data_IF_842410869653
#
_entry.id   IF_842410869653
#
_cell.length_a   1.000
_cell.length_b   1.000
_cell.length_c   1.000
_cell.angle_alpha   90.00
_cell.angle_beta   90.00
_cell.angle_gamma   90.00
#
_symmetry.space_group_name_H-M   'P 1'
#
loop_
_entity.id
_entity.type
_entity.pdbx_description
1 polymer ?
#
# COMPACT_ATOMS: atom_id res chain seq x y z
N UNK A 1 37.47 -32.23 -8.26
CA UNK A 1 37.18 -33.41 -7.74
C UNK A 1 36.48 -33.38 -6.23
N UNK A 2 35.31 -33.36 -5.91
CA UNK A 2 34.47 -33.46 -4.77
C UNK A 2 33.29 -33.90 -5.23
N UNK A 3 33.30 -35.24 -4.96
CA UNK A 3 31.87 -35.79 -5.79
C UNK A 3 31.06 -35.88 -4.30
N UNK A 4 30.13 -34.68 -4.35
CA UNK A 4 28.81 -35.39 -3.20
C UNK A 4 27.59 -36.37 -3.64
N UNK A 5 27.95 -36.97 -3.23
CA UNK A 5 26.93 -38.15 -2.89
C UNK A 5 25.92 -38.13 -2.70
N UNK A 6 24.62 -38.20 -3.54
CA UNK A 6 23.32 -37.63 -3.05
C UNK A 6 22.40 -38.95 -3.34
N UNK A 7 21.78 -39.98 -1.86
CA UNK A 7 21.53 -41.04 -2.19
C UNK A 7 19.67 -40.82 -2.39
N UNK A 8 19.53 -41.50 -3.40
CA UNK A 8 18.28 -41.09 -3.63
C UNK A 8 17.11 -41.92 -2.73
N UNK A 9 16.08 -41.13 -2.40
CA UNK A 9 14.89 -40.66 -1.87
C UNK A 9 13.51 -42.08 -2.26
N UNK A 10 13.35 -43.30 -1.91
CA UNK A 10 12.16 -44.07 -2.04
C UNK A 10 11.24 -44.16 -2.68
N UNK A 11 10.67 -42.61 -2.62
CA UNK A 11 9.50 -42.22 -3.50
C UNK A 11 9.79 -41.51 -4.63
N UNK A 12 11.23 -41.95 -5.21
CA UNK A 12 11.17 -41.42 -7.07
C UNK A 12 11.85 -41.99 -7.85
N UNK A 13 11.72 -43.44 -7.57
CA UNK A 13 12.14 -44.30 -8.39
C UNK A 13 10.81 -44.69 -9.91
N UNK A 14 9.41 -44.12 -9.78
CA UNK A 14 8.76 -44.60 -10.45
C UNK A 14 8.37 -43.38 -11.97
N UNK A 15 8.75 -42.22 -11.51
CA UNK A 15 8.69 -41.05 -12.73
C UNK A 15 8.97 -39.65 -11.57
N UNK A 16 10.11 -39.43 -11.91
CA UNK A 16 10.61 -38.50 -11.13
C UNK A 16 10.38 -36.78 -11.63
N UNK A 17 10.18 -36.97 -13.16
CA UNK A 17 9.13 -35.93 -13.81
C UNK A 17 8.36 -35.31 -12.79
N UNK A 18 7.34 -36.41 -13.48
CA UNK A 18 5.95 -36.45 -13.06
C UNK A 18 5.56 -35.81 -11.29
N UNK A 19 5.95 -36.47 -10.56
CA UNK A 19 5.94 -36.06 -9.36
C UNK A 19 5.84 -34.18 -9.20
N UNK A 20 7.38 -33.76 -9.42
CA UNK A 20 8.02 -32.72 -9.43
C UNK A 20 7.50 -31.35 -10.31
N UNK A 21 6.80 -32.31 -11.51
CA UNK A 21 5.78 -31.07 -12.44
C UNK A 21 4.64 -31.19 -11.49
N UNK A 22 4.09 -31.93 -11.94
CA UNK A 22 2.58 -32.15 -11.50
C UNK A 22 1.93 -32.34 -9.81
N UNK A 23 2.81 -32.95 -9.05
CA UNK A 23 2.83 -32.61 -7.63
C UNK A 23 3.46 -31.62 -6.41
N UNK A 24 4.72 -31.60 -6.39
CA UNK A 24 5.18 -30.80 -6.04
C UNK A 24 4.89 -29.30 -6.33
N UNK A 25 3.60 -28.44 -7.38
CA UNK A 25 3.26 -27.05 -7.75
C UNK A 25 1.76 -27.19 -7.05
N UNK A 26 1.35 -27.97 -6.09
CA UNK A 26 0.30 -28.48 -5.41
C UNK A 26 0.37 -27.89 -3.74
N UNK A 27 1.62 -28.25 -3.38
CA UNK A 27 2.32 -28.42 -2.16
C UNK A 27 3.44 -27.94 -1.62
N UNK A 28 3.44 -26.12 -2.49
CA UNK A 28 4.11 -25.07 -1.98
C UNK A 28 5.41 -24.90 -0.79
N UNK A 29 4.51 -25.35 0.16
CA UNK A 29 4.72 -25.25 1.82
C UNK A 29 5.58 -27.08 2.12
N UNK A 30 5.29 -27.76 1.10
CA UNK A 30 6.57 -28.96 1.75
C UNK A 30 7.72 -29.20 0.68
N UNK A 31 8.77 -29.28 1.54
CA UNK A 31 9.92 -30.05 0.80
C UNK A 31 9.95 -31.57 1.08
N UNK A 32 9.43 -31.83 -0.40
CA UNK A 32 9.42 -33.60 -0.83
C UNK A 32 11.19 -34.15 -0.46
N UNK A 33 11.67 -33.02 -0.02
CA UNK A 33 13.63 -33.60 -0.29
C UNK A 33 13.68 -34.14 0.93
N UNK A 34 13.20 -33.22 1.91
CA UNK A 34 13.40 -33.22 3.58
C UNK A 34 12.12 -33.23 4.34
N UNK A 35 11.29 -34.67 4.75
CA UNK A 35 9.61 -34.51 4.95
C UNK A 35 9.55 -34.41 6.72
N UNK A 36 9.23 -33.82 7.56
CA UNK A 36 9.03 -33.24 8.50
C UNK A 36 8.18 -33.94 9.12
N UNK A 37 7.71 -34.88 10.18
CA UNK A 37 6.21 -35.07 10.74
C UNK A 37 5.47 -34.00 10.93
N UNK A 38 5.88 -32.48 10.78
CA UNK A 38 4.71 -31.56 10.96
C UNK A 38 3.93 -31.16 9.27
N UNK A 39 4.54 -31.90 8.01
CA UNK A 39 4.66 -31.74 6.64
C UNK A 39 3.05 -32.34 6.88
N UNK A 40 2.95 -33.26 7.15
CA UNK A 40 1.78 -34.18 7.09
C UNK A 40 0.51 -33.46 7.51
N UNK A 41 0.50 -32.96 8.70
CA UNK A 41 -0.72 -31.88 8.75
C UNK A 41 -0.78 -31.03 7.49
N UNK A 42 0.19 -30.69 6.98
CA UNK A 42 -0.07 -29.07 5.96
C UNK A 42 -0.19 -29.67 4.97
N UNK A 43 0.40 -31.43 4.36
CA UNK A 43 -0.36 -32.16 2.93
C UNK A 43 -1.70 -32.56 3.04
N UNK A 44 -2.72 -32.72 4.48
CA UNK A 44 -3.86 -33.24 4.69
C UNK A 44 -5.17 -31.87 4.73
N UNK A 45 -4.37 -30.69 5.13
CA UNK A 45 -4.99 -29.03 5.71
C UNK A 45 -4.71 -28.91 3.73
N UNK A 46 -4.46 -28.77 3.14
CA UNK A 46 -3.66 -28.16 1.69
C UNK A 46 -4.65 -29.34 0.66
N UNK A 47 -4.44 -30.93 1.26
CA UNK A 47 -5.06 -31.80 0.29
C UNK A 47 -6.91 -31.57 0.24
N UNK A 48 -7.06 -31.29 1.74
CA UNK A 48 -8.48 -30.81 1.55
C UNK A 48 -9.21 -29.34 0.66
N UNK A 49 -8.08 -28.58 1.24
CA UNK A 49 -8.48 -26.92 0.30
C UNK A 49 -8.76 -27.29 -1.02
N UNK A 50 -7.53 -27.88 -1.47
CA UNK A 50 -7.71 -28.54 -3.67
C UNK A 50 -9.16 -29.39 -3.92
N UNK A 51 -9.39 -30.21 -2.95
CA UNK A 51 -10.68 -31.30 -3.21
C UNK A 51 -11.81 -30.14 -2.94
N UNK A 52 -11.76 -29.14 -2.31
CA UNK A 52 -13.29 -28.24 -2.06
C UNK A 52 -12.76 -26.77 -3.05
N UNK A 53 -11.78 -26.44 -3.32
CA UNK A 53 -11.68 -25.14 -4.45
C UNK A 53 -10.62 -26.43 -5.39
N UNK A 54 -11.21 -26.43 -6.52
CA UNK A 54 -10.74 -27.10 -7.79
C UNK A 54 -9.91 -25.77 -8.61
N UNK A 55 -8.55 -25.59 -8.07
CA UNK A 55 -7.66 -24.81 -8.59
C UNK A 55 -6.56 -25.82 -9.50
N UNK A 56 -6.66 -24.98 -10.68
CA UNK A 56 -6.32 -25.42 -11.87
C UNK A 56 -5.04 -25.26 -11.83
N UNK A 57 -3.91 -25.81 -11.89
CA UNK A 57 -2.36 -25.82 -11.09
C UNK A 57 -1.90 -24.41 -12.09
N UNK A 58 -0.52 -23.38 -11.68
CA UNK A 58 -0.75 -22.62 -12.75
C UNK A 58 0.28 -22.94 -13.61
N UNK A 59 -0.77 -22.14 -14.28
CA UNK A 59 0.54 -22.65 -16.23
C UNK A 59 1.50 -22.02 -16.38
N UNK A 60 2.50 -21.58 -17.01
CA UNK A 60 3.59 -20.50 -17.23
C UNK A 60 2.88 -19.56 -17.92
N UNK A 61 3.28 -18.12 -17.43
CA UNK A 61 2.66 -16.91 -17.94
C UNK A 61 2.44 -17.07 -19.82
N UNK A 62 1.15 -16.15 -20.56
CA UNK A 62 0.36 -15.52 -19.49
C UNK A 62 -0.84 -16.37 -20.76
N UNK A 63 -2.16 -16.83 -20.47
CA UNK A 63 -3.03 -16.70 -21.61
C UNK A 63 -4.37 -16.61 -21.01
N UNK A 64 -5.49 -15.72 -22.08
CA UNK A 64 -6.42 -15.49 -22.54
C UNK A 64 -7.76 -15.93 -20.96
N UNK A 65 -7.88 -16.33 -20.14
CA UNK A 65 -8.85 -16.59 -19.27
C UNK A 65 -9.17 -15.52 -17.95
N UNK A 66 -8.82 -14.67 -17.93
CA UNK A 66 -8.15 -13.50 -17.44
C UNK A 66 -8.43 -12.30 -17.72
N UNK A 67 -8.77 -12.52 -19.05
CA UNK A 67 -9.02 -11.98 -20.70
C UNK A 67 -10.73 -12.14 -20.86
N UNK A 68 -11.17 -13.07 -20.41
CA UNK A 68 -12.23 -14.31 -20.94
C UNK A 68 -13.21 -13.19 -19.21
N UNK A 69 -13.23 -13.77 -18.24
CA UNK A 69 -13.76 -13.07 -17.41
C UNK A 69 -13.65 -11.66 -16.88
N UNK A 70 -12.53 -10.84 -17.30
CA UNK A 70 -12.33 -9.41 -17.59
C UNK A 70 -13.47 -9.18 -18.73
N UNK A 71 -13.44 -9.82 -19.72
CA UNK A 71 -14.38 -9.49 -20.93
C UNK A 71 -16.05 -9.43 -20.53
N UNK A 72 -16.01 -10.84 -19.83
CA UNK A 72 -17.51 -11.30 -18.98
C UNK A 72 -17.88 -10.46 -18.66
N UNK A 73 -17.44 -9.91 -17.35
CA UNK A 73 -17.50 -9.13 -16.16
C UNK A 73 -17.36 -7.72 -16.93
N UNK A 74 -16.47 -6.77 -17.78
CA UNK A 74 -16.62 -5.97 -18.71
C UNK A 74 -18.07 -5.58 -19.64
N UNK A 75 -18.63 -7.28 -20.39
CA UNK A 75 -19.50 -7.20 -21.04
C UNK A 75 -20.89 -7.20 -20.30
N UNK A 76 -20.80 -7.89 -18.70
CA UNK A 76 -21.95 -7.72 -17.71
C UNK A 76 -22.07 -6.09 -17.39
N UNK A 77 -21.26 -5.85 -16.90
CA UNK A 77 -21.12 -4.17 -16.77
C UNK A 77 -21.48 -3.59 -17.97
N UNK A 78 -21.62 -3.72 -18.94
CA UNK A 78 -21.46 -3.14 -20.08
C UNK A 78 -23.38 -3.17 -20.28
N UNK A 79 -23.65 -4.48 -20.17
CA UNK A 79 -25.06 -5.08 -20.50
C UNK A 79 -25.95 -4.20 -18.76
N UNK A 80 -25.66 -4.26 -18.18
CA UNK A 80 -26.02 -3.41 -17.12
C UNK A 80 -26.72 -2.26 -17.43
N UNK A 81 -25.36 -1.76 -17.88
CA UNK A 81 -25.11 0.12 -18.60
C UNK A 81 -26.09 0.27 -19.66
N UNK A 82 -26.34 -1.13 -20.33
CA UNK A 82 -27.50 -0.86 -21.08
C UNK A 82 -28.93 -0.50 -20.80
N UNK A 83 -28.97 -1.19 -19.27
CA UNK A 83 -30.29 -1.26 -18.79
C UNK A 83 -30.49 0.46 -18.29
N UNK A 84 -29.75 0.94 -18.31
CA UNK A 84 -29.43 2.52 -17.87
C UNK A 84 -29.59 3.21 -19.30
N UNK A 85 -30.86 3.92 -19.37
CA UNK A 85 -30.85 4.89 -20.77
C UNK A 85 -29.93 5.68 -20.60
N UNK A 86 -29.63 5.72 -22.12
CA UNK A 86 -28.06 5.89 -22.93
C UNK A 86 -28.35 7.76 -22.41
N UNK A 87 -28.97 8.44 -22.53
CA UNK A 87 -28.85 9.64 -21.67
C UNK A 87 -28.61 10.11 -20.05
N UNK A 88 -28.78 8.99 -19.33
CA UNK A 88 -28.33 8.78 -18.00
C UNK A 88 -26.74 8.28 -17.70
N UNK A 89 -26.21 7.35 -18.93
CA UNK A 89 -25.24 6.76 -18.86
C UNK A 89 -24.37 8.03 -19.57
N UNK A 90 -24.71 9.00 -20.06
CA UNK A 90 -23.58 10.15 -20.90
C UNK A 90 -23.68 11.07 -19.08
N UNK A 91 -24.60 11.29 -18.68
CA UNK A 91 -24.30 12.43 -17.44
C UNK A 91 -23.89 11.44 -16.11
N UNK A 92 -23.78 10.52 -16.30
CA UNK A 92 -23.06 9.50 -15.11
C UNK A 92 -21.30 9.09 -15.45
N UNK A 93 -20.79 10.29 -16.70
CA UNK A 93 -19.19 9.77 -16.66
C UNK A 93 -18.42 10.66 -15.89
N UNK A 94 -17.55 10.13 -15.06
CA UNK A 94 -16.45 10.61 -13.81
C UNK A 94 -16.15 11.79 -14.70
N UNK A 95 -16.31 12.25 -15.73
CA UNK A 95 -15.92 14.02 -16.04
C UNK A 95 -17.08 14.86 -16.13
N UNK A 96 -18.34 14.53 -16.20
CA UNK A 96 -19.25 15.61 -16.27
C UNK A 96 -19.70 15.52 -14.52
N UNK A 97 -19.32 14.81 -14.16
CA UNK A 97 -19.59 14.34 -12.59
C UNK A 97 -18.89 15.03 -11.72
N UNK A 98 -17.56 15.20 -12.14
CA UNK A 98 -16.39 16.20 -11.49
C UNK A 98 -16.71 17.62 -12.17
N UNK A 99 -16.60 17.82 -13.59
CA UNK A 99 -17.50 19.36 -14.33
C UNK A 99 -18.44 19.56 -13.31
N UNK A 100 -19.98 19.36 -13.26
CA UNK A 100 -20.76 19.58 -12.21
C UNK A 100 -20.60 19.74 -10.98
N UNK A 101 -19.38 18.91 -10.48
CA UNK A 101 -19.23 19.16 -8.64
C UNK A 101 -18.35 20.19 -8.51
N UNK A 102 -17.00 20.77 -9.17
CA UNK A 102 -16.52 21.82 -9.79
C UNK A 102 -17.27 22.63 -9.84
N UNK A 103 -18.59 22.74 -10.61
CA UNK A 103 -19.36 24.35 -11.05
C UNK A 103 -19.99 24.44 -8.97
N UNK A 104 -20.61 23.47 -8.76
CA UNK A 104 -21.09 23.34 -7.61
C UNK A 104 -20.50 24.01 -6.27
N UNK A 105 -19.13 23.31 -6.73
CA UNK A 105 -17.76 23.61 -5.75
C UNK A 105 -17.66 25.37 -5.23
N UNK A 106 -17.91 26.17 -6.67
CA UNK A 106 -17.68 27.46 -6.75
C UNK A 106 -18.69 28.00 -6.79
N UNK A 107 -19.95 27.51 -6.43
CA UNK A 107 -21.16 28.40 -6.44
C UNK A 107 -21.07 29.37 -5.00
N UNK A 108 -21.44 30.91 -5.07
CA UNK A 108 -21.03 32.14 -3.97
C UNK A 108 -21.73 31.74 -2.78
N UNK A 109 -22.74 30.85 -2.83
CA UNK A 109 -23.20 30.12 -1.60
C UNK A 109 -22.27 30.35 -0.80
N UNK A 110 -21.42 29.08 -0.98
CA UNK A 110 -19.96 28.49 -0.09
C UNK A 110 -19.20 29.60 0.75
N UNK A 111 -19.13 31.14 0.07
CA UNK A 111 -18.50 31.93 0.05
C UNK A 111 -18.78 32.35 1.77
N UNK A 112 -20.33 32.20 1.88
CA UNK A 112 -20.76 32.39 3.33
C UNK A 112 -20.51 31.53 4.12
N UNK A 113 -19.85 31.89 5.33
CA UNK A 113 -18.93 31.30 6.77
C UNK A 113 -20.06 30.41 6.98
N UNK A 114 -21.61 31.07 7.61
CA UNK A 114 -22.81 30.86 8.43
C UNK A 114 -23.29 29.27 7.43
N UNK A 115 -23.66 28.96 6.26
CA UNK A 115 -23.60 28.46 5.37
C UNK A 115 -22.72 27.31 5.66
N UNK A 116 -21.56 27.25 5.43
CA UNK A 116 -20.50 26.27 5.04
C UNK A 116 -20.37 25.49 7.00
N UNK A 117 -20.63 26.14 8.08
CA UNK A 117 -21.17 25.42 9.13
C UNK A 117 -22.29 25.28 9.37
N UNK A 118 -23.17 25.55 8.85
CA UNK A 118 -24.91 24.56 8.84
C UNK A 118 -24.98 23.46 7.68
N UNK A 119 -23.86 23.22 6.63
CA UNK A 119 -23.59 22.43 6.00
C UNK A 119 -22.82 21.36 6.74
N UNK A 120 -21.69 21.51 7.51
CA UNK A 120 -20.70 20.70 7.88
C UNK A 120 -21.34 19.86 9.04
N UNK A 121 -22.71 20.91 10.09
CA UNK A 121 -23.34 20.27 10.72
C UNK A 121 -24.53 19.42 10.46
N UNK A 122 -24.94 19.68 9.70
CA UNK A 122 -26.06 18.90 8.97
C UNK A 122 -24.98 17.52 7.91
N UNK A 123 -23.91 17.32 7.39
CA UNK A 123 -22.83 16.34 7.21
C UNK A 123 -22.91 15.78 8.52
N UNK A 124 -22.35 16.49 9.31
CA UNK A 124 -22.08 15.16 10.62
C UNK A 124 -23.22 14.73 11.79
N UNK A 125 -24.41 15.53 11.11
CA UNK A 125 -25.87 14.75 12.02
C UNK A 125 -26.11 13.83 11.03
N UNK A 126 -26.15 13.25 9.85
CA UNK A 126 -26.69 12.40 9.06
C UNK A 126 -25.53 11.46 9.23
N UNK A 127 -23.72 11.70 9.32
CA UNK A 127 -23.33 10.15 9.45
C UNK A 127 -23.54 9.90 10.85
N UNK A 128 -23.76 10.84 11.73
CA UNK A 128 -23.91 9.81 13.64
C UNK A 128 -25.54 9.45 13.27
N UNK A 129 -26.41 9.69 12.54
CA UNK A 129 -27.67 9.16 12.03
C UNK A 129 -27.47 7.72 11.51
N UNK A 130 -26.43 7.85 10.50
CA UNK A 130 -26.10 6.42 9.83
C UNK A 130 -24.96 5.47 10.51
N UNK A 131 -24.92 5.45 11.53
CA UNK A 131 -24.03 5.20 12.60
C UNK A 131 -24.70 5.05 13.62
N UNK A 132 -25.46 5.25 14.19
CA UNK A 132 -26.15 5.32 15.48
C UNK A 132 -27.38 4.55 15.17
N UNK A 133 -28.27 4.55 14.43
CA UNK A 133 -29.46 3.66 14.28
C UNK A 133 -29.25 2.34 14.12
N UNK A 134 -29.93 1.50 15.12
CA UNK A 134 -30.18 0.11 15.11
C UNK A 134 -30.90 -0.27 14.35
N UNK A 135 -30.49 -1.25 13.47
CA UNK A 135 -31.06 -2.40 12.17
C UNK A 135 -31.16 -3.69 12.60
N UNK A 136 -31.97 -4.08 12.04
CA UNK A 136 -31.87 -5.71 12.36
C UNK A 136 -30.87 -6.07 11.50
N UNK A 137 -30.65 -7.53 11.91
CA UNK A 137 -29.66 -8.54 11.17
C UNK A 137 -29.64 -7.84 9.28
N UNK A 138 -31.12 -8.69 8.97
CA UNK A 138 -31.42 -8.21 7.22
C UNK A 138 -31.01 -6.80 7.11
N UNK A 139 -31.43 -6.04 7.81
CA UNK A 139 -31.34 -4.45 7.29
C UNK A 139 -29.95 -3.72 7.30
N UNK A 140 -28.85 -4.48 8.39
CA UNK A 140 -27.65 -4.43 8.55
C UNK A 140 -26.70 -4.98 7.11
N UNK A 141 -27.30 -6.10 7.01
CA UNK A 141 -26.36 -6.75 5.79
C UNK A 141 -26.78 -6.15 4.35
N UNK A 142 -28.32 -5.82 4.03
CA UNK A 142 -28.15 -5.30 3.07
C UNK A 142 -27.61 -3.40 3.10
N UNK A 143 -27.72 -2.81 3.84
CA UNK A 143 -26.88 -1.99 3.89
C UNK A 143 -25.76 -2.12 3.84
N UNK A 144 -24.73 -3.08 4.38
CA UNK A 144 -22.99 -3.37 4.29
C UNK A 144 -23.09 -3.68 2.89
N UNK A 145 -24.30 -4.71 2.09
CA UNK A 145 -23.46 -4.86 0.87
C UNK A 145 -23.74 -3.56 0.08
N UNK A 146 -24.92 -2.81 0.20
CA UNK A 146 -24.96 -1.65 -0.76
C UNK A 146 -23.83 -0.81 -0.47
N UNK A 147 -23.03 -0.48 0.73
CA UNK A 147 -21.77 0.65 0.93
C UNK A 147 -20.95 -0.09 -0.15
N UNK A 148 -20.76 -1.26 0.14
CA UNK A 148 -19.84 -2.60 -0.51
C UNK A 148 -19.90 -2.11 -1.97
N UNK A 149 -21.31 -2.61 -3.31
CA UNK A 149 -21.27 -1.80 -3.94
C UNK A 149 -21.06 -0.99 -4.44
N UNK A 150 -21.43 0.32 -3.77
CA UNK A 150 -21.02 1.68 -4.03
C UNK A 150 -19.53 1.75 -4.04
N UNK A 151 -18.85 1.65 -2.66
CA UNK A 151 -17.58 1.32 -3.13
C UNK A 151 -16.69 0.73 -4.24
N UNK A 152 -17.15 -0.41 -4.65
CA UNK A 152 -16.68 -0.91 -5.61
C UNK A 152 -17.33 -0.58 -7.05
N UNK A 153 -17.78 0.15 -7.20
CA UNK A 153 -18.41 1.01 -8.26
C UNK A 153 -17.33 2.26 -8.27
N UNK A 154 -16.84 2.98 -7.32
CA UNK A 154 -16.72 4.43 -7.08
C UNK A 154 -14.86 4.32 -7.06
N UNK A 155 -14.43 2.90 -7.12
CA UNK A 155 -12.82 2.57 -6.50
C UNK A 155 -11.79 2.64 -7.93
N UNK A 156 -12.55 3.08 -9.14
CA UNK A 156 -12.06 3.18 -10.49
C UNK A 156 -11.90 4.32 -10.98
N UNK A 157 -13.14 4.90 -9.96
CA UNK A 157 -12.76 6.66 -10.67
C UNK A 157 -11.67 7.51 -10.43
N UNK A 158 -10.55 7.94 -11.15
CA UNK A 158 -9.69 8.51 -10.94
C UNK A 158 -10.18 9.88 -10.08
N UNK A 159 -9.24 10.20 -9.52
CA UNK A 159 -9.05 11.67 -8.76
C UNK A 159 -9.79 11.44 -6.83
N UNK A 160 -9.18 12.68 -6.77
CA UNK A 160 -9.61 13.12 -5.23
C UNK A 160 -11.06 12.71 -4.32
N UNK A 161 -12.00 13.04 -5.32
CA UNK A 161 -13.40 13.04 -4.98
C UNK A 161 -13.71 11.75 -4.53
N UNK A 162 -13.17 10.61 -5.75
CA UNK A 162 -13.42 9.13 -5.08
C UNK A 162 -12.76 8.54 -3.70
N UNK A 163 -11.32 9.17 -3.56
CA UNK A 163 -10.92 8.72 -2.27
C UNK A 163 -11.92 9.58 -0.95
N UNK A 164 -12.70 10.44 -1.60
CA UNK A 164 -12.86 10.91 -0.48
C UNK A 164 -14.13 10.21 0.31
N UNK A 165 -15.13 9.46 -1.20
CA UNK A 165 -15.84 8.63 -1.03
C UNK A 165 -15.46 7.59 -0.39
N UNK A 166 -14.73 6.71 -0.72
CA UNK A 166 -14.48 5.70 -0.31
C UNK A 166 -14.11 6.03 1.60
N UNK A 167 -13.38 7.06 1.89
CA UNK A 167 -12.78 7.33 3.36
C UNK A 167 -14.41 7.47 4.02
N UNK A 168 -15.07 8.37 3.54
CA UNK A 168 -16.73 8.66 4.08
C UNK A 168 -17.58 7.10 4.03
N UNK A 169 -17.49 5.78 3.40
CA UNK A 169 -18.30 5.06 3.47
C UNK A 169 -17.26 4.26 4.30
N UNK A 170 -16.09 4.04 4.59
CA UNK A 170 -15.43 3.38 5.32
C UNK A 170 -15.73 3.79 6.78
N UNK A 171 -15.92 5.26 6.92
CA UNK A 171 -15.98 5.71 8.60
C UNK A 171 -17.41 5.30 8.55
N UNK A 172 -18.52 5.29 8.22
CA UNK A 172 -19.66 4.80 8.18
C UNK A 172 -19.77 3.82 8.78
N UNK A 173 -19.05 2.78 7.88
CA UNK A 173 -19.01 1.22 8.05
C UNK A 173 -18.19 1.16 9.66
N UNK A 174 -17.12 1.41 9.85
CA UNK A 174 -16.34 1.34 10.86
C UNK A 174 -17.05 1.48 12.40
N UNK A 175 -17.58 3.23 11.74
CA UNK A 175 -18.34 3.85 12.74
C UNK A 175 -19.28 2.93 13.24
N UNK A 176 -20.29 2.30 12.47
CA UNK A 176 -21.40 1.48 12.69
C UNK A 176 -21.10 0.36 13.45
N UNK A 177 -19.89 -0.46 12.98
CA UNK A 177 -19.48 -1.82 13.96
C UNK A 177 -19.15 -1.26 15.29
N UNK A 178 -18.14 -0.05 15.46
CA UNK A 178 -17.60 0.58 16.78
C UNK A 178 -19.03 0.56 17.95
N UNK A 179 -19.96 1.19 17.27
CA UNK A 179 -21.00 1.77 18.12
C UNK A 179 -22.14 0.11 18.51
N UNK A 180 -21.96 -0.57 17.78
CA UNK A 180 -22.31 -2.08 18.14
C UNK A 180 -21.40 -2.71 18.72
N UNK A 181 -20.28 -2.52 18.71
CA UNK A 181 -19.23 -3.26 19.78
C UNK A 181 -19.25 -2.61 21.04
N UNK A 182 -20.01 -1.07 21.19
CA UNK A 182 -19.86 -0.43 22.26
C UNK A 182 -21.19 -0.82 22.87
N UNK A 183 -22.27 -0.90 22.12
CA UNK A 183 -23.62 -1.02 23.13
C UNK A 183 -24.16 -2.53 23.04
N UNK A 184 -23.32 -3.56 22.37
CA UNK A 184 -24.42 -4.77 22.47
C UNK A 184 -23.49 -5.90 22.49
N UNK A 185 -22.13 -5.56 23.10
CA UNK A 185 -21.31 -6.53 23.28
C UNK A 185 -20.26 -7.05 24.43
N UNK A 186 -20.16 -5.87 25.33
CA UNK A 186 -19.66 -6.13 26.09
C UNK A 186 -20.51 -6.69 27.54
N UNK A 187 -20.48 -7.38 27.81
CA UNK A 187 -20.37 -8.31 29.31
C UNK A 187 -20.45 -7.68 30.50
N UNK A 188 -21.55 -7.06 31.19
CA UNK A 188 -21.66 -6.62 32.64
C UNK A 188 -20.99 -7.24 33.95
N UNK A 189 -21.71 -8.82 33.38
CA UNK A 189 -22.09 -9.51 34.34
C UNK A 189 -20.40 -10.41 35.63
N UNK A 190 -19.55 -10.49 34.75
CA UNK A 190 -18.42 -10.98 34.91
C UNK A 190 -17.15 -10.03 34.50
N UNK A 191 -16.34 -9.62 36.20
CA UNK A 191 -15.06 -8.71 35.39
C UNK A 191 -14.08 -9.28 34.59
N UNK A 192 -13.66 -10.99 34.74
CA UNK A 192 -13.07 -11.52 33.76
C UNK A 192 -13.10 -10.88 32.34
N UNK A 193 -14.46 -11.19 32.08
CA UNK A 193 -15.06 -10.76 30.52
C UNK A 193 -15.18 -9.08 30.24
N UNK A 194 -15.59 -8.50 31.28
CA UNK A 194 -15.40 -7.19 31.00
C UNK A 194 -14.17 -6.37 30.72
N UNK A 195 -12.59 -6.97 31.26
CA UNK A 195 -11.54 -6.53 31.69
C UNK A 195 -10.86 -6.76 30.28
N UNK A 196 -11.39 -8.41 29.85
CA UNK A 196 -10.77 -8.65 28.74
C UNK A 196 -11.82 -8.03 27.27
N UNK A 197 -13.17 -8.11 27.64
CA UNK A 197 -13.52 -7.31 26.45
C UNK A 197 -13.16 -5.61 26.54
N UNK A 198 -12.87 -4.83 27.41
CA UNK A 198 -12.38 -3.67 27.40
C UNK A 198 -11.20 -3.55 26.79
N UNK A 199 -9.88 -4.65 27.06
CA UNK A 199 -8.87 -4.29 26.14
C UNK A 199 -9.02 -4.89 25.06
N UNK A 200 -9.90 -5.46 24.39
CA UNK A 200 -9.81 -5.72 22.83
C UNK A 200 -10.33 -4.50 22.65
N UNK A 201 -11.64 -3.63 22.88
CA UNK A 201 -11.87 -2.63 22.35
C UNK A 201 -10.87 -1.72 22.77
N UNK A 202 -9.80 -1.85 23.66
CA UNK A 202 -9.40 -0.62 23.79
C UNK A 202 -8.11 -0.99 21.77
N UNK A 203 -7.72 -2.09 21.78
CA UNK A 203 -7.03 -1.69 20.67
C UNK A 203 -7.99 -1.89 18.79
N UNK A 204 -9.25 -2.34 19.49
CA UNK A 204 -10.26 -1.85 18.18
C UNK A 204 -9.91 -0.01 17.87
N UNK A 205 -10.29 0.37 19.37
CA UNK A 205 -10.47 1.80 19.04
C UNK A 205 -9.22 2.50 18.60
N UNK A 206 -7.80 2.15 18.93
CA UNK A 206 -6.79 2.18 18.55
C UNK A 206 -6.74 1.97 16.92
N UNK A 207 -6.49 1.03 16.44
CA UNK A 207 -6.90 0.43 15.28
C UNK A 207 -7.90 1.46 14.21
N UNK A 208 -9.08 1.77 15.36
CA UNK A 208 -10.00 2.48 14.31
C UNK A 208 -9.40 4.23 14.20
N UNK A 209 -8.35 4.63 15.50
CA UNK A 209 -7.59 5.94 15.62
C UNK A 209 -6.86 6.37 14.49
N UNK A 210 -5.72 5.27 14.51
CA UNK A 210 -4.72 4.97 13.19
C UNK A 210 -5.63 5.00 11.71
N UNK A 211 -6.56 4.30 11.62
CA UNK A 211 -7.32 4.21 10.59
C UNK A 211 -7.86 5.89 10.06
N UNK A 212 -8.56 6.68 11.02
CA UNK A 212 -8.98 8.02 10.63
C UNK A 212 -7.94 8.53 10.61
N UNK A 213 -6.21 8.98 10.77
CA UNK A 213 -5.33 9.51 11.08
C UNK A 213 -4.74 9.07 9.56
N UNK A 214 -4.63 8.51 8.79
CA UNK A 214 -3.88 7.62 7.67
C UNK A 214 -5.54 7.80 6.90
N UNK A 215 -6.81 8.52 6.87
CA UNK A 215 -7.69 9.14 6.36
C UNK A 215 -7.34 10.70 5.75
N UNK A 216 -6.73 10.77 7.04
CA UNK A 216 -6.72 12.72 7.28
C UNK A 216 -5.39 13.03 6.33
N UNK A 217 -4.48 12.41 6.51
CA UNK A 217 -3.02 12.38 5.73
C UNK A 217 -3.29 11.88 3.98
N UNK A 218 -4.11 10.79 3.82
CA UNK A 218 -4.39 10.53 2.44
C UNK A 218 -5.58 10.81 1.57
N UNK A 219 -6.29 12.16 2.14
CA UNK A 219 -7.53 12.70 1.98
C UNK A 219 -7.36 13.58 0.30
N UNK A 220 -6.20 14.34 0.54
CA UNK A 220 -5.45 14.99 -0.60
C UNK A 220 -3.65 14.71 -0.27
N UNK A 221 -3.73 13.91 -1.74
CA UNK A 221 -2.01 14.00 -1.82
C UNK A 221 -1.68 14.80 -2.25
N UNK A 222 -0.72 15.00 -2.49
CA UNK A 222 0.25 16.42 -2.94
C UNK A 222 0.82 15.93 -4.45
N UNK A 223 0.14 16.30 -5.21
CA UNK A 223 0.85 16.09 -6.31
C UNK A 223 2.04 17.22 -6.79
N UNK A 224 2.61 16.89 -6.83
CA UNK A 224 3.75 18.11 -6.90
C UNK A 224 4.69 17.79 -8.25
N UNK A 225 4.28 19.42 -8.75
CA UNK A 225 4.77 19.06 -10.27
C UNK A 225 6.74 19.53 -9.95
N UNK A 226 7.07 18.99 -10.94
CA UNK A 226 8.86 19.37 -10.89
C UNK A 226 8.74 20.79 -11.49
N UNK A 227 9.67 21.76 -10.65
CA UNK A 227 9.82 22.94 -10.95
C UNK A 227 10.60 23.26 -11.73
N UNK A 228 10.55 24.28 -12.96
CA UNK A 228 11.51 24.32 -13.73
C UNK A 228 12.48 25.48 -13.19
N UNK A 229 14.18 24.96 -13.63
CA UNK A 229 14.96 25.64 -13.60
C UNK A 229 14.59 27.16 -14.46
N UNK A 230 15.27 27.98 -14.51
CA UNK A 230 15.68 29.12 -15.02
C UNK A 230 16.68 28.24 -16.43
N UNK A 231 16.38 29.11 -17.27
CA UNK A 231 16.78 28.82 -18.61
C UNK A 231 18.48 28.74 -18.96
N UNK A 232 18.78 29.59 -17.75
CA UNK A 232 20.03 30.15 -17.68
C UNK A 232 21.14 29.59 -16.66
N UNK A 233 21.69 28.36 -16.99
CA UNK A 233 22.55 27.75 -16.22
C UNK A 233 23.49 28.55 -14.67
N UNK A 234 23.72 29.96 -15.42
CA UNK A 234 24.57 31.02 -14.32
C UNK A 234 23.16 31.33 -12.85
N UNK A 235 22.45 31.28 -13.00
CA UNK A 235 21.45 31.06 -12.10
C UNK A 235 21.07 29.98 -11.34
N UNK A 236 21.50 28.96 -11.59
CA UNK A 236 21.49 27.64 -10.68
C UNK A 236 22.34 27.74 -9.46
N UNK A 237 21.56 27.41 -8.29
CA UNK A 237 22.38 27.55 -7.43
C UNK A 237 23.93 26.13 -7.04
N UNK A 238 24.66 26.70 -6.02
CA UNK A 238 25.49 25.60 -5.97
C UNK A 238 24.96 24.10 -5.16
N UNK A 239 25.35 23.15 -5.34
CA UNK A 239 24.93 21.87 -4.66
C UNK A 239 25.80 21.16 -3.90
N UNK A 240 26.12 20.89 -2.87
CA UNK A 240 26.89 19.91 -2.02
C UNK A 240 25.73 18.70 -1.85
N UNK A 241 26.94 17.41 -2.15
CA UNK A 241 26.17 15.88 -1.97
C UNK A 241 27.43 15.57 -1.13
N UNK A 242 26.37 15.37 -0.60
CA UNK A 242 27.19 14.45 1.42
C UNK A 242 26.52 13.26 1.05
N UNK A 243 27.65 12.36 1.02
CA UNK A 243 27.57 10.83 1.01
C UNK A 243 28.30 10.15 2.03
N UNK A 244 27.41 9.84 3.06
CA UNK A 244 28.04 9.19 4.49
C UNK A 244 28.00 7.85 4.77
N UNK A 245 29.83 7.34 5.24
CA UNK A 245 29.59 5.55 4.94
C UNK A 245 30.32 5.55 6.39
N UNK A 246 29.78 4.43 6.63
CA UNK A 246 30.65 4.28 7.87
C UNK A 246 31.43 2.57 8.28
N UNK A 247 30.29 1.30 7.46
CA UNK A 247 30.79 0.49 7.14
C UNK A 247 30.88 -0.27 6.21
N UNK A 248 29.60 0.00 5.21
CA UNK A 248 29.80 0.12 4.07
C UNK A 248 31.25 -0.48 3.27
N UNK A 249 31.04 -1.64 2.28
CA UNK A 249 32.12 -1.68 1.50
C UNK A 249 32.57 -1.09 0.50
N UNK A 250 33.34 -0.76 -0.14
CA UNK A 250 34.10 0.62 -0.83
C UNK A 250 32.99 -0.19 -2.55
N UNK A 251 32.67 -1.36 -2.75
CA UNK A 251 32.04 -2.03 -3.68
C UNK A 251 30.85 -1.22 -4.16
N UNK A 252 30.18 -0.85 -3.19
CA UNK A 252 28.71 -0.50 -2.58
C UNK A 252 28.85 0.94 -3.04
N UNK A 253 29.74 1.09 -2.21
CA UNK A 253 29.79 3.22 -2.61
C UNK A 253 30.48 3.90 -3.83
N UNK A 254 31.10 2.85 -4.23
CA UNK A 254 31.65 3.46 -5.55
C UNK A 254 30.60 3.30 -6.09
N UNK A 255 29.85 2.87 -6.94
CA UNK A 255 28.42 3.45 -8.00
C UNK A 255 27.90 4.51 -7.56
N UNK A 256 27.86 4.73 -6.42
CA UNK A 256 26.71 6.39 -5.73
C UNK A 256 27.59 7.45 -5.99
N UNK A 257 29.09 7.25 -5.59
CA UNK A 257 30.12 8.49 -5.77
C UNK A 257 30.12 9.11 -7.13
N UNK A 258 30.33 7.84 -8.19
CA UNK A 258 30.04 7.65 -9.50
C UNK A 258 29.09 8.92 -10.23
N UNK A 259 27.68 8.01 -9.67
CA UNK A 259 26.32 8.48 -10.27
C UNK A 259 26.13 10.11 -9.35
N UNK A 260 27.00 10.09 -8.31
CA UNK A 260 26.50 11.70 -7.99
C UNK A 260 27.38 13.12 -8.79
N UNK A 261 28.71 12.41 -9.09
CA UNK A 261 29.93 13.22 -10.20
C UNK A 261 29.44 12.91 -11.86
N UNK A 262 28.30 12.29 -11.99
CA UNK A 262 27.57 12.32 -13.33
C UNK A 262 26.27 12.77 -13.11
N UNK A 263 25.92 13.73 -12.45
CA UNK A 263 24.80 13.95 -12.37
C UNK A 263 24.73 15.26 -13.59
N UNK A 264 23.61 15.72 -13.99
CA UNK A 264 23.45 16.98 -15.22
C UNK A 264 23.32 18.31 -14.62
N UNK A 265 24.44 18.50 -13.58
CA UNK A 265 24.61 19.73 -13.25
C UNK A 265 26.01 20.57 -13.85
N UNK A 266 26.07 21.95 -13.92
CA UNK A 266 27.37 22.94 -13.99
C UNK A 266 28.60 22.12 -12.85
N UNK A 267 29.76 21.71 -13.28
CA UNK A 267 30.58 20.92 -12.65
C UNK A 267 31.03 22.25 -11.71
N UNK A 268 31.25 23.06 -11.79
CA UNK A 268 31.83 24.52 -10.57
C UNK A 268 30.81 24.68 -10.14
N UNK A 269 29.84 23.93 -9.61
CA UNK A 269 28.44 24.24 -8.84
C UNK A 269 28.11 22.75 -8.04
N UNK A 270 28.94 21.96 -8.80
CA UNK A 270 28.66 20.55 -7.94
C UNK A 270 29.68 20.44 -6.74
N UNK A 271 29.51 19.92 -5.97
CA UNK A 271 30.75 19.70 -5.06
C UNK A 271 30.19 18.15 -4.65
N UNK A 272 31.11 16.76 -4.94
CA UNK A 272 30.84 15.67 -3.97
C UNK A 272 31.26 15.42 -2.97
N UNK A 273 30.78 15.20 -1.72
CA UNK A 273 32.13 15.00 -0.61
C UNK A 273 31.73 13.15 -0.16
N UNK A 274 32.54 12.55 -0.57
CA UNK A 274 32.69 11.02 0.50
C UNK A 274 32.84 11.27 1.79
N UNK A 275 31.94 11.44 2.95
CA UNK A 275 32.39 11.32 4.26
C UNK A 275 32.01 9.65 4.78
N UNK A 276 33.46 9.56 5.31
CA UNK A 276 33.87 8.35 6.06
C UNK A 276 34.05 8.33 7.46
N UNK A 277 32.98 7.74 8.03
CA UNK A 277 33.18 7.51 9.42
C UNK A 277 34.47 6.42 10.12
N UNK A 278 34.37 5.47 9.10
CA UNK A 278 35.61 4.52 10.01
C UNK A 278 36.47 4.88 9.03
N UNK A 279 37.20 6.11 8.99
CA UNK A 279 38.21 6.33 8.57
C UNK A 279 39.22 5.50 7.76
N UNK A 280 38.78 5.00 6.83
CA UNK A 280 39.02 3.84 5.91
C UNK A 280 40.24 4.69 4.82
N UNK A 281 41.59 4.30 4.37
CA UNK A 281 42.66 4.56 3.42
C UNK A 281 41.97 4.50 2.54
N UNK A 282 41.49 3.34 1.97
CA UNK A 282 40.67 2.58 0.50
C UNK A 282 39.68 3.91 0.18
N UNK A 283 38.90 4.15 0.66
CA UNK A 283 38.10 5.22 0.65
C UNK A 283 38.42 6.55 0.19
N UNK A 284 39.29 6.96 0.83
CA UNK A 284 40.34 8.34 0.98
C UNK A 284 40.88 8.26 -0.60
N UNK A 285 41.79 7.13 -0.58
CA UNK A 285 42.37 6.75 -2.66
C UNK A 285 41.25 7.01 -3.47
N UNK A 286 40.34 6.58 -3.07
CA UNK A 286 39.27 6.34 -4.17
C UNK A 286 38.26 7.52 -4.61
N UNK A 287 38.23 8.37 -3.05
CA UNK A 287 37.65 9.95 -3.45
C UNK A 287 38.49 10.37 -4.55
N UNK A 288 40.05 10.64 -3.87
CA UNK A 288 40.87 11.56 -4.47
C UNK A 288 40.62 11.03 -5.99
N UNK A 289 40.45 9.77 -6.82
CA UNK A 289 41.32 9.23 -8.15
C UNK A 289 39.49 9.05 -8.52
N UNK A 290 38.78 9.57 -8.34
CA UNK A 290 37.87 9.43 -8.74
C UNK A 290 37.04 11.00 -8.93
N UNK A 291 37.59 11.96 -7.80
CA UNK A 291 37.38 13.71 -8.04
C UNK A 291 36.65 14.39 -7.17
N UNK A 292 36.28 13.26 -6.17
CA UNK A 292 35.24 13.60 -4.90
C UNK A 292 36.00 14.35 -3.91
N UNK A 293 35.21 15.05 -3.17
CA UNK A 293 36.25 15.39 -1.99
C UNK A 293 35.97 14.43 -0.71
N UNK A 294 37.02 13.94 0.15
CA UNK A 294 37.18 12.57 1.29
C UNK A 294 37.36 13.80 2.48
N UNK A 295 35.83 13.76 3.28
CA UNK A 295 35.88 14.18 4.21
C UNK A 295 35.93 13.37 5.71
N UNK A 296 36.54 13.37 6.88
CA UNK A 296 36.87 12.03 8.00
C UNK A 296 36.50 13.49 9.20
N UNK A 297 35.85 12.83 10.03
CA UNK A 297 36.02 13.42 11.84
C UNK A 297 36.91 12.42 12.50
N UNK A 298 37.17 13.35 14.03
CA UNK A 298 38.37 12.33 14.90
C UNK A 298 37.48 11.80 15.76
N UNK A 299 36.29 12.17 16.26
CA UNK A 299 34.96 10.93 16.86
C UNK A 299 34.12 10.96 16.33
N UNK A 300 33.48 9.64 16.47
CA UNK A 300 32.06 9.25 16.18
C UNK A 300 30.82 9.73 17.22
N UNK A 301 31.08 10.96 17.20
CA UNK A 301 29.80 11.55 18.25
C UNK A 301 28.57 11.70 16.96
N UNK A 302 27.29 11.65 17.98
CA UNK A 302 26.11 11.97 17.15
C UNK A 302 25.19 10.67 15.54
N UNK A 303 26.30 10.01 15.43
CA UNK A 303 25.89 9.49 14.03
C UNK A 303 26.05 9.93 13.28
N UNK A 304 25.13 10.17 12.39
CA UNK A 304 24.81 10.34 11.03
C UNK A 304 24.87 11.67 10.89
N UNK A 305 24.38 12.36 12.12
CA UNK A 305 23.89 13.43 12.12
C UNK A 305 24.96 14.28 12.83
N UNK A 306 25.91 13.45 13.57
CA UNK A 306 27.07 14.27 13.62
C UNK A 306 28.40 14.37 12.33
N UNK A 307 28.22 13.63 11.82
CA UNK A 307 28.52 13.34 10.22
C UNK A 307 28.51 14.53 9.19
N UNK A 308 27.10 14.79 9.39
CA UNK A 308 26.58 15.57 8.30
C UNK A 308 27.08 17.38 8.82
N UNK A 309 26.95 17.38 9.92
CA UNK A 309 27.45 18.69 10.92
C UNK A 309 29.18 18.99 10.87
N UNK A 310 29.58 18.03 10.76
CA UNK A 310 31.11 18.33 10.94
C UNK A 310 31.37 19.66 10.18
#
# INVERSE_FOLDING_TARGET
MSNGNSRPSLLFKTHPAFFRERIAPLFPQVDFRDLKPTDLIRILIQSVWLAVFRINPPAPRPRVHARLWRRRMKQWGLSLARLIPRRWRRRLTPAVIRKQMEEVAKHEVWANRPMGVVTYLLTVAILLIAIITPFSLLSQLIFMILLWFIALSVRRIPGNLATMILIVLSAIASGRYLWWRLNYTLNWDDLLDLTLGFLLLGAELFAWLVLMLGYFQSARPLQRQPVKLPADPSQWPSVDIYIPTYNEPLDVVRPTVHAALAMDWPREKLNVYLLDDGRREEFREFAEEAGARYMTRPDNSHAKAGNLNH
#
